data_IF_491623340537
#
_entry.id   IF_491623340537
#
_cell.length_a   1.000
_cell.length_b   1.000
_cell.length_c   1.000
_cell.angle_alpha   90.00
_cell.angle_beta   90.00
_cell.angle_gamma   90.00
#
_symmetry.space_group_name_H-M   'P 1'
#
loop_
_entity.id
_entity.type
_entity.pdbx_description
1 polymer ?
#
# COMPACT_ATOMS: atom_id res chain seq x y z
N UNK A 1 16.97 3.68 -33.35
CA UNK A 1 15.97 2.46 -33.53
C UNK A 1 14.55 2.89 -32.77
N UNK A 2 13.42 3.16 -33.85
CA UNK A 2 12.08 3.43 -32.81
C UNK A 2 11.33 2.50 -33.05
N UNK A 3 11.18 2.04 -31.28
CA UNK A 3 10.05 1.20 -31.01
C UNK A 3 8.45 1.06 -30.81
N UNK A 4 7.73 0.67 -31.67
CA UNK A 4 6.56 1.04 -32.07
C UNK A 4 5.50 0.96 -30.69
N UNK A 5 5.13 2.15 -29.73
CA UNK A 5 4.82 2.08 -28.56
C UNK A 5 4.29 0.42 -27.85
N UNK A 6 3.20 -0.36 -28.52
CA UNK A 6 3.18 -1.72 -28.08
C UNK A 6 4.36 -2.54 -28.16
N UNK A 7 5.30 -2.46 -28.98
CA UNK A 7 6.45 -3.41 -28.40
C UNK A 7 7.19 -2.52 -27.30
N UNK A 8 6.86 -1.32 -26.95
CA UNK A 8 7.42 -0.75 -25.33
C UNK A 8 7.03 -1.64 -24.62
N UNK A 9 5.40 -1.37 -24.52
CA UNK A 9 4.86 -2.56 -23.54
C UNK A 9 4.41 -3.59 -23.24
N UNK A 10 5.09 -4.42 -24.28
CA UNK A 10 4.88 -5.69 -24.70
C UNK A 10 6.06 -6.15 -23.70
N UNK A 11 7.55 -5.00 -23.87
CA UNK A 11 9.00 -5.26 -23.38
C UNK A 11 8.55 -5.20 -22.02
N UNK A 12 8.36 -3.77 -21.51
CA UNK A 12 7.60 -3.89 -20.04
C UNK A 12 7.36 -4.94 -19.52
N UNK A 13 6.53 -5.44 -19.94
CA UNK A 13 5.12 -6.26 -19.44
C UNK A 13 6.47 -8.12 -19.37
N UNK A 14 7.24 -8.31 -19.94
CA UNK A 14 8.42 -8.96 -20.51
C UNK A 14 9.39 -9.07 -19.03
N UNK A 15 9.67 -7.34 -19.27
CA UNK A 15 10.84 -7.23 -18.33
C UNK A 15 10.45 -7.62 -16.74
N UNK A 16 8.90 -6.98 -16.57
CA UNK A 16 8.59 -7.87 -15.38
C UNK A 16 8.56 -8.73 -14.88
N UNK A 17 7.94 -9.60 -15.90
CA UNK A 17 8.13 -11.03 -15.50
C UNK A 17 9.29 -11.32 -15.46
N UNK A 18 10.60 -11.59 -16.17
CA UNK A 18 11.21 -11.52 -15.84
C UNK A 18 12.17 -11.44 -14.99
N UNK A 19 11.91 -9.95 -13.89
CA UNK A 19 12.45 -9.77 -12.86
C UNK A 19 11.90 -10.24 -11.32
N UNK A 20 10.00 -10.64 -11.76
CA UNK A 20 9.46 -11.32 -10.96
C UNK A 20 10.34 -12.91 -10.59
N UNK A 21 10.65 -13.54 -11.43
CA UNK A 21 11.43 -14.72 -11.67
C UNK A 21 13.12 -14.76 -11.03
N UNK A 22 13.57 -13.36 -10.95
CA UNK A 22 14.60 -13.60 -10.25
C UNK A 22 14.60 -13.07 -8.97
N UNK A 23 13.18 -12.46 -8.16
CA UNK A 23 12.24 -12.43 -7.09
C UNK A 23 12.44 -13.71 -6.42
N UNK A 24 11.50 -14.48 -6.91
CA UNK A 24 11.29 -16.00 -6.57
C UNK A 24 12.56 -16.78 -6.50
N UNK A 25 13.65 -16.41 -7.59
CA UNK A 25 14.59 -17.03 -6.77
C UNK A 25 15.69 -16.47 -5.62
N UNK A 26 15.52 -15.50 -5.60
CA UNK A 26 15.99 -14.54 -4.22
C UNK A 26 15.40 -15.63 -3.02
N UNK A 27 14.10 -16.05 -2.79
CA UNK A 27 13.34 -16.40 -2.01
C UNK A 27 14.35 -18.06 -1.59
N UNK A 28 14.64 -18.59 -2.74
CA UNK A 28 15.03 -20.04 -2.45
C UNK A 28 16.54 -19.82 -1.72
N UNK A 29 17.18 -18.50 -2.26
CA UNK A 29 18.41 -18.44 -1.70
C UNK A 29 18.67 -17.85 -0.28
N UNK A 30 17.33 -17.29 0.19
CA UNK A 30 17.57 -16.73 1.28
C UNK A 30 15.96 -17.59 2.62
N UNK A 31 16.02 -18.47 2.45
CA UNK A 31 15.21 -19.71 3.18
C UNK A 31 14.94 -18.86 4.07
N UNK A 32 15.79 -18.63 5.24
CA UNK A 32 15.97 -17.73 6.32
C UNK A 32 15.01 -16.57 6.90
N UNK A 33 15.65 -15.75 6.30
CA UNK A 33 15.39 -14.54 6.06
C UNK A 33 13.68 -14.03 5.51
N UNK A 34 12.89 -15.12 4.47
CA UNK A 34 11.70 -15.35 4.63
C UNK A 34 10.62 -16.04 5.57
N UNK A 35 11.17 -17.12 6.03
CA UNK A 35 10.71 -17.70 7.46
C UNK A 35 10.29 -16.16 8.31
N UNK A 36 11.74 -16.27 8.56
CA UNK A 36 11.45 -15.20 9.45
C UNK A 36 10.63 -13.38 9.26
N UNK A 37 10.58 -13.32 8.16
CA UNK A 37 9.79 -12.39 7.91
C UNK A 37 8.36 -12.26 7.83
N UNK A 38 7.87 -13.76 7.44
CA UNK A 38 6.49 -14.17 7.06
C UNK A 38 6.35 -14.43 8.84
N UNK A 39 7.08 -15.26 9.55
CA UNK A 39 7.07 -15.41 11.05
C UNK A 39 6.64 -14.15 11.45
N UNK A 40 7.13 -12.95 11.79
CA UNK A 40 7.20 -11.59 12.74
C UNK A 40 6.30 -10.95 11.77
N UNK A 41 5.64 -10.88 10.32
CA UNK A 41 4.12 -10.65 10.26
C UNK A 41 3.09 -11.34 10.52
N UNK A 42 2.88 -12.51 10.99
CA UNK A 42 2.15 -13.09 11.31
C UNK A 42 1.94 -13.20 12.86
N UNK A 43 2.49 -13.10 13.69
CA UNK A 43 3.05 -12.51 14.66
C UNK A 43 2.11 -11.47 15.14
N UNK A 44 2.97 -10.27 14.07
CA UNK A 44 1.98 -8.83 14.15
C UNK A 44 0.74 -8.65 14.37
N UNK A 45 0.25 -9.57 12.98
CA UNK A 45 -0.76 -9.36 12.81
C UNK A 45 -1.98 -9.75 13.89
N UNK A 46 -0.96 -11.54 14.27
CA UNK A 46 -2.18 -12.30 15.02
C UNK A 46 -1.97 -11.76 16.73
N UNK A 47 -1.20 -10.81 16.97
CA UNK A 47 -1.12 -9.68 17.98
C UNK A 47 -2.16 -8.98 17.77
N UNK A 48 -2.51 -8.20 16.67
CA UNK A 48 -3.45 -7.11 16.58
C UNK A 48 -4.78 -7.79 16.90
N UNK A 49 -4.90 -8.98 15.98
CA UNK A 49 -6.39 -9.56 16.25
C UNK A 49 -6.53 -10.30 17.22
N UNK A 50 -5.57 -10.42 18.33
CA UNK A 50 -5.95 -10.73 19.72
C UNK A 50 -6.16 -9.56 20.39
N UNK A 51 -5.43 -8.97 20.05
CA UNK A 51 -6.21 -7.19 20.97
C UNK A 51 -7.34 -7.11 20.83
N UNK A 52 -7.69 -6.99 19.91
CA UNK A 52 -9.00 -6.78 19.04
C UNK A 52 -10.17 -7.68 19.99
N UNK A 53 -9.71 -8.91 19.64
CA UNK A 53 -10.75 -9.98 20.82
C UNK A 53 -10.33 -9.87 22.13
N UNK A 54 -9.68 -9.08 22.73
CA UNK A 54 -9.69 -9.05 24.08
C UNK A 54 -10.31 -7.54 24.56
N UNK A 55 -10.84 -6.80 23.49
CA UNK A 55 -11.49 -5.51 23.87
C UNK A 55 -13.23 -5.98 23.85
N UNK A 56 -13.37 -7.48 22.73
CA UNK A 56 -14.76 -7.36 22.38
C UNK A 56 -15.33 -8.88 23.31
N UNK A 57 -13.95 -8.67 24.00
CA UNK A 57 -14.62 -9.51 25.32
C UNK A 57 -15.59 -8.63 26.30
N UNK A 58 -14.51 -7.86 26.46
CA UNK A 58 -15.44 -6.33 27.48
C UNK A 58 -16.32 -6.08 26.83
N UNK A 59 -16.41 -5.48 25.53
CA UNK A 59 -17.89 -3.76 24.93
C UNK A 59 -18.26 -5.23 23.97
N UNK A 60 -19.80 -5.54 24.06
CA UNK A 60 -20.54 -6.09 22.65
C UNK A 60 -20.06 -4.63 21.35
N UNK A 61 -19.83 -3.91 21.01
CA UNK A 61 -19.64 -3.08 20.56
C UNK A 61 -19.04 -1.67 20.43
N UNK A 62 -17.49 -1.53 19.89
CA UNK A 62 -17.05 -0.01 19.87
C UNK A 62 -17.61 0.26 18.74
N UNK A 63 -17.89 1.70 19.26
CA UNK A 63 -18.28 2.86 18.03
C UNK A 63 -19.41 2.65 16.95
N UNK A 64 -20.46 1.41 17.41
CA UNK A 64 -21.39 0.81 16.66
C UNK A 64 -20.73 -0.46 15.99
N UNK A 65 -19.46 -0.85 15.73
CA UNK A 65 -18.68 -1.79 15.26
C UNK A 65 -19.03 -2.95 15.89
N UNK A 66 -18.91 -4.25 15.31
CA UNK A 66 -19.05 -5.73 15.72
C UNK A 66 -17.58 -6.21 15.94
N UNK A 67 -17.37 -7.28 16.54
CA UNK A 67 -15.61 -8.26 16.02
C UNK A 67 -15.54 -8.10 14.85
N UNK A 68 -16.92 -8.89 14.21
CA UNK A 68 -16.58 -9.12 13.08
C UNK A 68 -16.22 -8.14 12.03
N UNK A 69 -17.19 -6.97 12.18
CA UNK A 69 -16.81 -6.07 11.42
C UNK A 69 -15.43 -5.25 11.43
N UNK A 70 -14.94 -5.17 13.02
CA UNK A 70 -13.69 -4.43 12.80
C UNK A 70 -12.55 -6.07 12.24
N UNK A 71 -12.68 -6.75 12.71
CA UNK A 71 -11.97 -8.08 11.98
C UNK A 71 -12.05 -8.02 10.59
N UNK A 72 -13.24 -7.85 9.65
CA UNK A 72 -13.31 -7.59 8.38
C UNK A 72 -12.45 -6.65 7.97
N UNK A 73 -12.35 -4.79 8.34
CA UNK A 73 -11.88 -3.97 8.47
C UNK A 73 -10.04 -4.27 8.27
N UNK A 74 -9.61 -4.82 9.29
CA UNK A 74 -7.96 -5.19 9.67
C UNK A 74 -7.91 -6.34 8.36
N UNK A 75 -8.81 -6.99 8.00
CA UNK A 75 -8.15 -8.16 7.20
C UNK A 75 -8.23 -7.45 5.40
N UNK A 76 -9.54 -6.58 5.50
CA UNK A 76 -9.12 -5.54 3.88
C UNK A 76 -8.27 -4.60 3.93
N UNK A 77 -7.91 -4.22 5.17
CA UNK A 77 -6.39 -3.19 5.45
C UNK A 77 -4.98 -4.11 4.69
N UNK A 78 -5.42 -4.68 5.12
CA UNK A 78 -4.01 -5.87 4.47
C UNK A 78 -4.32 -5.86 3.05
N UNK A 79 -4.92 -5.71 2.26
CA UNK A 79 -5.08 -6.56 0.87
C UNK A 79 -4.82 -5.51 -0.21
N UNK A 80 -5.06 -4.03 -0.01
CA UNK A 80 -4.49 -2.99 -0.73
C UNK A 80 -2.91 -2.86 -0.36
N UNK A 81 -2.39 -2.80 1.07
CA UNK A 81 -1.03 -2.82 1.48
C UNK A 81 -0.13 -3.70 1.04
N UNK A 82 -0.42 -5.18 0.88
CA UNK A 82 0.22 -6.00 0.39
C UNK A 82 0.37 -5.97 -1.20
N UNK A 83 -1.00 -5.49 -1.55
CA UNK A 83 -0.35 -4.73 -3.27
C UNK A 83 0.89 -3.72 -3.35
N UNK A 84 0.63 -2.63 -2.77
CA UNK A 84 1.53 -1.60 -2.56
C UNK A 84 3.08 -2.22 -2.67
N UNK A 85 2.78 -2.91 -1.30
CA UNK A 85 4.22 -3.81 -1.03
C UNK A 85 4.67 -4.57 -1.88
N UNK A 86 4.21 -5.11 -2.67
CA UNK A 86 4.19 -5.84 -3.88
C UNK A 86 5.39 -5.14 -5.05
N UNK A 87 4.55 -4.11 -5.25
CA UNK A 87 5.17 -3.33 -6.38
C UNK A 87 5.63 -2.33 -6.06
N UNK A 88 5.75 -2.01 -5.00
CA UNK A 88 6.64 -0.06 -4.84
C UNK A 88 7.26 0.43 -3.43
N UNK A 89 8.19 -1.09 -3.05
CA UNK A 89 8.48 -1.30 -1.72
C UNK A 89 10.06 -0.73 -1.61
N UNK A 90 10.71 -0.50 -3.04
CA UNK A 90 11.64 -0.02 -3.51
C UNK A 90 11.64 1.70 -3.37
N UNK A 91 10.55 1.78 -3.15
CA UNK A 91 10.67 3.46 -2.85
C UNK A 91 11.10 3.93 -1.17
N UNK A 92 11.25 2.92 -0.42
CA UNK A 92 11.75 2.77 0.66
C UNK A 92 13.28 3.19 0.87
N UNK A 93 13.69 2.58 -0.12
CA UNK A 93 14.79 2.70 -0.73
C UNK A 93 15.63 4.40 -0.82
N UNK A 94 15.10 4.69 -1.57
CA UNK A 94 14.81 6.30 -2.80
C UNK A 94 15.24 7.01 -1.10
N UNK A 95 13.67 6.67 -0.40
CA UNK A 95 13.75 7.60 0.88
C UNK A 95 15.14 7.19 1.73
N UNK A 96 15.45 6.55 2.09
CA UNK A 96 16.70 5.95 3.17
C UNK A 96 18.29 6.35 2.42
N UNK A 97 18.51 5.79 1.15
CA UNK A 97 19.74 5.49 1.10
C UNK A 97 20.10 5.75 -0.95
N UNK A 98 19.35 5.90 -1.64
CA UNK A 98 19.26 6.04 -2.93
C UNK A 98 20.18 7.52 -3.49
N UNK A 99 19.39 8.54 -2.74
CA UNK A 99 19.45 10.15 -3.09
C UNK A 99 20.88 10.36 -1.53
N UNK A 100 20.83 9.92 -0.78
CA UNK A 100 21.56 9.87 0.39
C UNK A 100 23.59 9.57 -0.20
N UNK A 101 23.11 8.58 -1.37
CA UNK A 101 24.87 7.88 -1.35
C UNK A 101 25.22 8.33 -2.95
N UNK A 102 24.53 9.32 -3.45
CA UNK A 102 24.53 10.05 -4.97
C UNK A 102 23.63 8.25 -6.03
N UNK A 103 23.64 7.58 -5.55
CA UNK A 103 23.68 6.30 -6.48
C UNK A 103 21.97 6.28 -7.25
N UNK A 104 21.38 7.51 -6.99
CA UNK A 104 20.13 7.44 -7.83
C UNK A 104 20.25 7.82 -9.37
N UNK A 105 21.38 8.30 -9.74
CA UNK A 105 22.03 8.29 -10.91
C UNK A 105 21.96 7.14 -12.04
N UNK A 106 22.10 6.00 -11.24
CA UNK A 106 21.82 4.79 -12.08
C UNK A 106 20.36 4.33 -13.00
N UNK A 107 19.48 5.25 -12.44
CA UNK A 107 17.91 5.09 -12.92
C UNK A 107 18.05 6.61 -14.38
N UNK A 108 18.71 7.52 -13.89
CA UNK A 108 18.44 8.63 -14.81
C UNK A 108 19.56 8.07 -16.19
N UNK A 109 20.20 7.39 -15.77
CA UNK A 109 21.29 6.88 -17.18
C UNK A 109 20.67 5.89 -17.72
N UNK A 110 19.62 5.35 -17.32
CA UNK A 110 19.08 4.23 -18.19
C UNK A 110 17.95 4.40 -19.22
N UNK A 111 17.53 4.36 -20.32
CA UNK A 111 16.62 4.69 -21.27
C UNK A 111 15.05 4.54 -20.87
N UNK A 112 14.86 4.14 -19.97
CA UNK A 112 13.62 4.13 -19.81
C UNK A 112 13.26 5.06 -18.63
N UNK A 113 11.85 5.24 -17.94
CA UNK A 113 11.15 6.57 -17.56
C UNK A 113 11.96 5.63 -15.83
N UNK A 114 12.95 6.87 -15.32
CA UNK A 114 13.31 6.82 -13.96
C UNK A 114 12.70 6.16 -12.36
N UNK A 115 11.55 6.28 -12.73
CA UNK A 115 10.50 6.10 -11.43
C UNK A 115 9.88 4.54 -11.87
N UNK A 116 9.68 3.96 -13.59
CA UNK A 116 9.27 2.67 -13.93
C UNK A 116 10.89 2.05 -13.29
N UNK A 117 11.80 2.89 -14.34
CA UNK A 117 13.40 1.50 -13.80
C UNK A 117 13.40 1.84 -11.89
N UNK A 118 12.91 2.33 -11.25
CA UNK A 118 13.14 1.58 -9.63
C UNK A 118 12.74 1.34 -9.61
N UNK A 119 10.91 1.05 -9.60
CA UNK A 119 9.94 0.11 -9.38
C UNK A 119 10.04 -1.26 -9.55
N UNK A 120 10.73 -1.86 -10.86
CA UNK A 120 11.04 -2.39 -11.39
C UNK A 120 12.78 -3.32 -10.57
N UNK A 121 13.21 -2.52 -10.42
CA UNK A 121 14.53 -3.15 -9.67
C UNK A 121 14.10 -4.28 -8.50
N UNK A 122 13.34 -4.40 -7.57
CA UNK A 122 12.66 -5.30 -6.71
C UNK A 122 11.54 -5.49 -7.28
N UNK A 123 10.65 -5.74 -8.70
CA UNK A 123 9.26 -6.08 -8.78
C UNK A 123 9.02 -7.81 -7.81
N UNK A 124 7.88 -7.85 -7.24
CA UNK A 124 7.48 -9.18 -6.38
C UNK A 124 8.91 -9.16 -5.41
N UNK A 125 7.89 -7.81 -4.33
CA UNK A 125 8.72 -8.38 -2.99
C UNK A 125 7.86 -9.61 -1.87
N UNK A 126 8.17 -10.65 -1.93
CA UNK A 126 7.94 -12.26 -1.19
C UNK A 126 6.95 -11.75 -0.03
N UNK A 127 7.36 -11.04 0.83
CA UNK A 127 6.41 -10.87 2.23
C UNK A 127 5.39 -9.76 2.05
N UNK A 128 5.17 -9.63 0.58
CA UNK A 128 3.88 -8.85 0.50
C UNK A 128 2.89 -9.77 0.32
N UNK A 129 2.93 -11.11 0.39
CA UNK A 129 2.21 -12.19 -0.54
C UNK A 129 1.43 -12.68 1.08
N UNK A 130 2.23 -12.70 2.44
CA UNK A 130 1.78 -12.61 3.20
C UNK A 130 0.78 -11.94 3.57
N UNK A 131 0.80 -10.91 3.38
CA UNK A 131 -0.04 -9.26 3.73
C UNK A 131 -1.53 -9.86 3.06
N UNK A 132 -1.44 -10.22 1.72
CA UNK A 132 -2.44 -10.75 0.54
C UNK A 132 -3.18 -11.92 0.86
N UNK A 133 -2.40 -13.08 1.66
CA UNK A 133 -2.94 -14.31 1.81
C UNK A 133 -3.81 -14.01 3.17
N UNK A 134 -2.88 -13.38 4.23
CA UNK A 134 -3.62 -13.35 5.30
C UNK A 134 -5.15 -12.47 5.40
N UNK A 135 -4.88 -11.11 4.86
CA UNK A 135 -5.98 -10.16 4.47
C UNK A 135 -7.30 -11.06 3.88
N UNK A 136 -7.01 -12.02 2.81
CA UNK A 136 -8.07 -12.23 2.23
C UNK A 136 -8.77 -13.15 2.95
N UNK A 137 -7.76 -14.39 4.03
CA UNK A 137 -8.47 -14.90 4.78
C UNK A 137 -9.46 -14.46 6.30
N UNK A 138 -8.80 -13.24 6.66
CA UNK A 138 -9.36 -12.71 7.67
C UNK A 138 -10.61 -12.03 6.77
N UNK A 139 -10.67 -11.33 5.65
CA UNK A 139 -12.09 -10.64 5.04
C UNK A 139 -12.73 -11.59 4.75
N UNK A 140 -12.49 -13.40 4.13
CA UNK A 140 -13.44 -14.63 4.11
C UNK A 140 -14.05 -15.02 5.43
N UNK A 141 -13.09 -15.06 6.95
CA UNK A 141 -13.49 -15.27 7.88
C UNK A 141 -14.70 -14.31 8.58
N UNK A 142 -14.46 -13.35 8.49
CA UNK A 142 -15.04 -12.01 8.83
C UNK A 142 -16.58 -12.27 7.76
N UNK A 143 -16.42 -12.46 7.13
CA UNK A 143 -17.55 -12.27 5.65
C UNK A 143 -18.52 -13.43 6.24
N UNK A 144 -17.71 -14.32 6.16
CA UNK A 144 -18.91 -15.54 6.61
C UNK A 144 -19.62 -15.80 7.93
N UNK A 145 -18.70 -15.14 8.66
CA UNK A 145 -19.35 -15.36 9.83
C UNK A 145 -20.13 -14.13 10.33
N UNK A 146 -20.27 -13.09 9.40
CA UNK A 146 -21.03 -11.72 9.47
C UNK A 146 -22.93 -12.33 8.33
N UNK A 147 -22.41 -13.14 7.65
CA UNK A 147 -23.42 -14.05 6.31
C UNK A 147 -23.39 -12.91 5.52
N UNK A 148 -22.75 -12.29 4.82
CA UNK A 148 -22.33 -11.05 4.32
C UNK A 148 -22.86 -11.68 2.71
N UNK A 149 -24.17 -11.29 2.08
CA UNK A 149 -24.67 -11.44 1.28
C UNK A 149 -24.25 -10.60 0.01
N UNK A 150 -23.27 -10.44 -0.46
CA UNK A 150 -22.63 -9.70 -1.55
C UNK A 150 -23.63 -9.57 -3.10
N UNK A 151 -23.72 -8.64 -2.93
CA UNK A 151 -24.40 -8.34 -4.28
C UNK A 151 -23.27 -8.59 -5.53
N UNK A 152 -23.81 -8.81 -6.93
CA UNK A 152 -22.90 -9.00 -7.87
C UNK A 152 -21.99 -7.93 -8.61
N UNK A 153 -22.60 -6.57 -7.80
CA UNK A 153 -21.75 -4.99 -8.28
C UNK A 153 -20.41 -5.46 -6.86
N UNK A 154 -21.23 -5.82 -5.74
CA UNK A 154 -19.79 -5.27 -4.85
C UNK A 154 -18.74 -6.28 -4.83
N UNK A 155 -19.03 -7.92 -5.56
CA UNK A 155 -17.75 -8.33 -5.86
C UNK A 155 -17.21 -8.14 -6.97
N UNK A 156 -17.75 -7.58 -8.32
CA UNK A 156 -17.39 -7.08 -9.38
C UNK A 156 -16.25 -5.70 -8.69
N UNK A 157 -16.79 -4.97 -7.95
CA UNK A 157 -15.79 -4.14 -7.37
C UNK A 157 -14.87 -3.95 -6.53
N UNK A 158 -14.88 -5.00 -5.90
CA UNK A 158 -14.21 -5.30 -4.82
C UNK A 158 -12.50 -5.33 -4.91
N UNK A 159 -12.17 -5.92 -6.37
CA UNK A 159 -11.01 -5.77 -6.57
C UNK A 159 -10.89 -4.60 -6.90
N UNK A 160 -11.08 -3.59 -7.82
CA UNK A 160 -11.07 -2.34 -8.20
C UNK A 160 -10.95 -1.87 -7.10
N UNK A 161 -11.55 -1.51 -5.69
CA UNK A 161 -11.42 -1.21 -4.60
C UNK A 161 -10.02 -1.40 -3.68
N UNK A 162 -9.33 -2.72 -3.87
CA UNK A 162 -8.11 -2.68 -3.59
C UNK A 162 -7.19 -1.95 -4.01
N UNK A 163 -7.34 -2.14 -5.54
CA UNK A 163 -6.20 -1.47 -6.57
C UNK A 163 -6.58 -0.10 -6.55
N UNK A 164 -7.48 0.91 -5.62
CA UNK A 164 -7.57 2.29 -5.73
C UNK A 164 -6.78 2.28 -4.24
N UNK A 165 -6.84 1.54 -3.20
CA UNK A 165 -6.33 2.05 -1.99
C UNK A 165 -5.30 1.77 -2.37
N UNK A 166 -4.26 0.80 -2.71
CA UNK A 166 -2.82 0.14 -3.21
C UNK A 166 -2.14 1.34 -3.68
N UNK A 167 -2.87 1.76 -5.07
CA UNK A 167 -2.70 3.51 -5.91
C UNK A 167 -2.29 4.55 -4.54
N UNK A 168 -3.47 4.66 -3.54
CA UNK A 168 -3.08 5.64 -2.40
C UNK A 168 -2.29 5.19 -1.75
N UNK A 169 -1.91 3.86 -1.26
CA UNK A 169 -0.80 3.84 -0.47
C UNK A 169 0.83 4.24 -1.58
N UNK A 170 0.64 3.81 -2.38
CA UNK A 170 1.62 3.99 -3.67
C UNK A 170 1.85 5.71 -3.42
N UNK A 171 0.80 6.44 -3.99
CA UNK A 171 1.02 7.72 -3.93
C UNK A 171 1.65 8.32 -2.92
N UNK A 172 0.92 8.20 -1.87
CA UNK A 172 1.44 8.94 -0.54
C UNK A 172 3.31 8.64 -0.05
N UNK A 173 3.50 6.98 -0.19
CA UNK A 173 4.84 6.34 -0.44
C UNK A 173 5.51 7.22 -0.93
N UNK A 174 5.53 7.53 -2.91
CA UNK A 174 5.83 8.35 -3.72
C UNK A 174 6.20 9.59 -3.41
N UNK A 175 5.29 10.22 -2.70
CA UNK A 175 4.99 12.05 -2.34
C UNK A 175 6.18 11.45 -1.30
N UNK A 176 6.82 11.13 -0.34
CA UNK A 176 7.22 11.56 1.05
C UNK A 176 8.25 10.62 0.58
N UNK A 177 8.53 9.57 -0.48
CA UNK A 177 9.93 9.52 -0.73
C UNK A 177 10.54 10.20 -2.05
N UNK A 178 9.76 10.78 -2.39
CA UNK A 178 10.97 11.81 -3.25
C UNK A 178 11.31 13.27 -2.76
N UNK A 179 10.42 13.12 -1.32
CA UNK A 179 10.73 14.65 -0.63
C UNK A 179 12.77 14.20 -0.60
N UNK A 180 13.31 12.84 -0.77
CA UNK A 180 14.60 12.84 -0.03
C UNK A 180 15.68 13.56 -1.27
N UNK A 181 14.90 13.92 -2.50
CA UNK A 181 15.28 14.63 -3.52
C UNK A 181 16.32 15.93 -3.03
N UNK A 182 15.46 16.60 -2.04
CA UNK A 182 15.85 18.23 -1.67
C UNK A 182 16.41 17.99 0.23
N UNK A 183 15.77 16.58 1.03
CA UNK A 183 16.30 16.41 2.34
C UNK A 183 17.57 15.79 2.37
N UNK A 184 17.90 15.18 1.75
CA UNK A 184 18.77 14.11 1.53
C UNK A 184 18.40 12.93 2.05
N UNK A 185 17.65 12.82 2.71
CA UNK A 185 16.91 11.27 3.63
C UNK A 185 15.25 11.78 3.26
N UNK A 186 14.67 11.28 3.29
CA UNK A 186 13.17 11.44 4.02
C UNK A 186 12.22 10.19 4.31
N UNK A 187 13.25 9.48 4.92
CA UNK A 187 12.72 7.87 5.80
C UNK A 187 11.83 8.01 6.96
N UNK A 188 12.30 9.58 8.03
CA UNK A 188 11.80 9.64 9.23
C UNK A 188 9.79 9.65 9.04
N UNK A 189 9.76 10.76 7.27
CA UNK A 189 8.47 11.18 7.02
C UNK A 189 7.65 10.07 6.57
N UNK A 190 8.51 8.82 6.02
CA UNK A 190 7.86 7.88 5.21
C UNK A 190 7.19 7.15 6.40
N UNK A 191 8.27 7.01 7.22
CA UNK A 191 8.02 6.07 8.45
C UNK A 191 6.81 6.66 9.37
N UNK A 192 6.59 7.91 9.77
CA UNK A 192 5.61 8.47 10.43
C UNK A 192 4.22 7.87 9.19
N UNK A 193 4.39 8.76 7.76
CA UNK A 193 2.97 8.06 6.62
C UNK A 193 2.87 6.67 7.18
N UNK A 194 3.35 5.62 7.30
CA UNK A 194 3.35 3.92 7.47
C UNK A 194 2.57 4.27 8.34
N UNK A 195 2.93 4.88 10.10
CA UNK A 195 2.26 4.93 11.08
C UNK A 195 0.96 4.93 11.24
N UNK A 196 0.55 6.53 10.49
CA UNK A 196 -0.71 7.08 10.42
C UNK A 196 -1.43 6.02 9.64
N UNK A 197 -0.39 5.43 8.67
CA UNK A 197 -1.61 4.15 7.86
C UNK A 197 -2.41 3.23 8.91
N UNK A 198 -1.95 2.51 9.43
CA UNK A 198 -1.78 1.65 10.54
C UNK A 198 -3.68 2.07 11.34
N UNK A 199 -3.38 3.16 11.47
CA UNK A 199 -5.43 3.70 12.06
C UNK A 199 -6.04 3.11 11.07
N UNK A 200 -6.10 3.35 9.90
CA UNK A 200 -7.24 3.01 8.90
C UNK A 200 -8.00 1.54 8.94
N UNK A 201 -6.68 1.01 9.80
CA UNK A 201 -7.14 -0.35 9.60
C UNK A 201 -8.47 -0.64 11.34
N UNK A 202 -8.67 0.21 11.76
CA UNK A 202 -9.66 0.30 12.73
C UNK A 202 -10.86 1.55 12.20
N UNK A 203 -11.87 1.20 12.89
CA UNK A 203 -12.92 2.39 12.17
C UNK A 203 -13.05 3.45 12.63
N UNK A 204 -13.18 4.58 11.82
CA UNK A 204 -12.59 5.71 11.87
C UNK A 204 -13.20 6.56 12.66
N UNK A 205 -14.70 6.34 13.17
CA UNK A 205 -15.76 6.32 13.75
C UNK A 205 -15.23 6.83 15.48
N UNK A 206 -14.69 5.53 15.62
CA UNK A 206 -13.86 5.80 17.58
C UNK A 206 -13.19 6.91 17.47
N UNK A 207 -12.56 7.37 16.30
CA UNK A 207 -11.46 8.90 16.68
C UNK A 207 -12.05 9.94 16.74
N UNK A 208 -11.04 10.84 17.30
CA UNK A 208 -11.62 12.18 17.25
C UNK A 208 -11.82 13.08 15.44
N UNK A 209 -12.80 13.70 15.53
CA UNK A 209 -12.91 14.39 14.44
C UNK A 209 -11.37 15.06 13.75
N UNK A 210 -10.56 15.66 14.14
CA UNK A 210 -9.45 15.71 13.61
C UNK A 210 -8.59 14.80 13.10
N UNK A 211 -8.84 13.84 14.01
CA UNK A 211 -7.66 12.42 13.25
C UNK A 211 -8.48 12.10 12.37
N UNK A 212 -9.86 11.95 12.02
CA UNK A 212 -10.78 11.29 11.08
C UNK A 212 -10.34 12.28 10.01
N UNK A 213 -10.46 13.90 10.25
CA UNK A 213 -9.98 14.52 9.12
C UNK A 213 -9.00 14.81 8.41
N UNK A 214 -7.77 14.12 9.29
CA UNK A 214 -6.39 14.01 8.73
C UNK A 214 -6.23 12.72 7.99
N UNK A 215 -7.10 11.45 8.61
CA UNK A 215 -6.94 10.29 7.51
C UNK A 215 -7.94 10.42 6.47
N UNK A 216 -9.39 10.83 6.31
CA UNK A 216 -9.70 10.99 5.18
C UNK A 216 -9.13 11.74 4.07
N UNK A 217 -9.18 13.57 4.55
CA UNK A 217 -8.81 14.37 3.25
C UNK A 217 -7.11 14.85 3.44
N UNK A 218 -6.35 14.45 4.21
CA UNK A 218 -4.92 15.18 4.40
C UNK A 218 -3.81 13.53 3.69
N UNK A 219 -4.39 12.06 4.22
CA UNK A 219 -3.04 11.17 3.81
C UNK A 219 -4.08 10.04 3.07
N UNK A 220 -5.36 10.46 2.86
CA UNK A 220 -6.51 10.10 1.99
C UNK A 220 -6.05 8.25 2.73
N UNK A 221 -5.79 8.04 3.63
CA UNK A 221 -6.13 6.46 4.43
C UNK A 221 -7.42 5.44 4.36
N UNK A 222 -8.45 6.36 5.04
CA UNK A 222 -9.48 6.48 5.14
C UNK A 222 -10.06 5.57 3.57
N UNK A 223 -9.61 5.74 2.37
CA UNK A 223 -10.59 5.55 1.55
C UNK A 223 -9.44 4.38 0.74
N UNK A 224 -8.31 3.66 1.11
CA UNK A 224 -7.85 2.36 1.36
C UNK A 224 -8.14 1.36 1.88
N UNK A 225 -9.48 1.42 3.30
CA UNK A 225 -9.66 0.41 3.66
C UNK A 225 -10.89 0.62 4.37
N UNK A 226 -11.19 2.12 5.10
CA UNK A 226 -12.48 2.09 5.79
C UNK A 226 -13.56 2.23 4.86
N UNK A 227 -13.03 3.43 3.54
CA UNK A 227 -14.44 3.53 3.00
C UNK A 227 -15.23 2.27 2.29
N UNK A 228 -13.88 1.39 1.31
CA UNK A 228 -14.51 0.29 1.00
C UNK A 228 -14.99 -0.48 1.84
N UNK A 229 -14.86 -0.66 3.05
CA UNK A 229 -15.14 -1.66 4.01
C UNK A 229 -16.72 -1.46 4.47
N UNK A 230 -16.89 0.05 4.21
CA UNK A 230 -18.08 0.33 5.13
C UNK A 230 -19.31 -0.28 3.72
N UNK A 231 -18.79 0.11 2.33
CA UNK A 231 -19.65 -0.29 1.50
C UNK A 231 -19.52 -1.57 1.13
N UNK A 232 -18.97 -2.36 1.57
CA UNK A 232 -18.88 -4.05 1.67
C UNK A 232 -19.67 -4.29 2.55
N UNK A 233 -19.63 -4.23 3.61
CA UNK A 233 -20.53 -4.27 4.76
C UNK A 233 -21.91 -4.15 5.03
N UNK A 234 -22.04 -2.42 4.84
CA UNK A 234 -23.39 -1.72 5.09
C UNK A 234 -24.15 -1.56 3.61
N UNK A 235 -23.22 -0.96 2.65
CA UNK A 235 -24.02 -1.15 1.25
C UNK A 235 -23.84 0.58 1.16
N UNK A 236 -23.48 1.74 2.29
CA UNK A 236 -23.27 2.44 2.32
C UNK A 236 -22.15 3.29 1.23
N UNK A 237 -22.70 4.57 0.13
CA UNK A 237 -21.79 4.64 -0.79
C UNK A 237 -21.75 6.34 -0.99
N UNK A 238 -21.60 7.05 0.33
CA UNK A 238 -21.47 8.12 0.75
C UNK A 238 -20.59 8.94 0.51
N UNK A 239 -19.21 7.91 0.88
CA UNK A 239 -17.80 7.91 0.55
C UNK A 239 -16.99 7.97 -0.69
N UNK A 240 -17.99 6.75 -1.72
CA UNK A 240 -17.34 5.51 -2.32
C UNK A 240 -17.39 6.49 -3.82
N UNK A 241 -17.97 7.66 -3.73
CA UNK A 241 -18.11 8.37 -5.19
C UNK A 241 -16.87 9.51 -4.99
N UNK A 242 -16.23 9.39 -4.23
CA UNK A 242 -15.05 10.48 -4.06
C UNK A 242 -13.73 9.53 -4.15
N UNK A 243 -13.66 8.51 -3.83
CA UNK A 243 -12.64 7.36 -4.24
C UNK A 243 -11.95 7.47 -5.82
N UNK A 244 -12.57 7.54 -6.75
CA UNK A 244 -11.56 7.55 -8.06
C UNK A 244 -10.88 8.86 -7.90
N UNK A 245 -11.70 9.65 -7.38
CA UNK A 245 -11.00 11.50 -7.58
C UNK A 245 -9.66 11.62 -6.74
N UNK A 246 -9.89 10.88 -5.25
CA UNK A 246 -8.92 11.06 -4.28
C UNK A 246 -7.78 9.92 -4.36
N UNK A 247 -7.83 8.86 -5.66
CA UNK A 247 -6.31 7.95 -5.88
C UNK A 247 -5.99 8.97 -7.22
N UNK A 248 -6.81 9.57 -7.62
CA UNK A 248 -6.01 10.40 -9.15
C UNK A 248 -5.50 11.12 -8.60
N UNK A 249 -6.22 11.88 -7.66
CA UNK A 249 -5.66 13.43 -6.92
C UNK A 249 -4.13 13.28 -6.18
N UNK A 250 -4.57 11.96 -5.71
CA UNK A 250 -3.00 11.49 -4.60
C UNK A 250 -1.97 11.09 -5.95
N UNK A 251 -2.21 10.39 -6.76
CA UNK A 251 -1.70 10.06 -7.52
C UNK A 251 -0.75 11.34 -8.56
N UNK A 252 -1.57 11.80 -9.27
CA UNK A 252 -0.74 13.33 -9.54
C UNK A 252 -0.31 14.31 -8.59
N UNK A 253 -0.45 14.41 -7.83
CA UNK A 253 0.23 15.05 -6.88
C UNK A 253 1.57 14.46 -6.34
N UNK A 254 1.41 13.12 -5.70
CA UNK A 254 2.82 12.06 -6.19
C UNK A 254 3.74 12.79 -7.35
N UNK A 255 3.28 11.89 -8.38
CA UNK A 255 3.65 12.53 -9.93
C UNK A 255 4.04 13.58 -10.19
N UNK A 256 3.78 14.70 -9.20
CA UNK A 256 3.77 15.95 -9.49
C UNK A 256 5.22 16.51 -8.77
N UNK A 257 5.27 16.07 -7.67
CA UNK A 257 6.62 15.90 -6.37
C UNK A 257 7.79 15.40 -7.07
N UNK A 258 7.62 14.22 -7.68
CA UNK A 258 8.90 13.45 -8.04
C UNK A 258 9.54 13.28 -9.54
N UNK A 259 8.33 14.54 -10.45
CA UNK A 259 8.98 15.10 -11.55
C UNK A 259 9.75 16.35 -10.93
N UNK A 260 9.04 17.14 -10.25
CA UNK A 260 10.01 18.30 -9.38
C UNK A 260 11.64 17.67 -8.89
N UNK A 261 11.62 16.50 -7.65
CA UNK A 261 12.17 16.34 -7.15
C UNK A 261 13.35 15.89 -8.10
N UNK A 262 12.96 14.75 -9.26
CA UNK A 262 13.89 14.29 -10.19
C UNK A 262 15.12 15.76 -10.85
N UNK A 263 14.20 16.27 -11.38
CA UNK A 263 15.11 17.63 -11.61
C UNK A 263 15.50 18.54 -10.73
N UNK A 264 15.50 18.58 -9.77
CA UNK A 264 16.17 18.93 -8.70
C UNK A 264 17.40 18.34 -8.14
N UNK A 265 17.33 16.68 -8.85
CA UNK A 265 18.45 16.09 -8.17
C UNK A 265 19.65 16.02 -8.83
N UNK A 266 21.06 17.00 -8.07
CA UNK A 266 22.28 17.07 -8.19
C UNK A 266 22.65 16.29 -7.23
N UNK A 267 23.99 16.06 -8.60
CA UNK A 267 24.85 14.70 -7.87
C UNK A 267 25.29 15.27 -6.13
N UNK A 268 25.34 14.47 -5.41
CA UNK A 268 26.21 15.03 -4.13
C UNK A 268 27.43 14.59 -4.56
N UNK A 269 28.46 15.26 -5.02
CA UNK A 269 29.76 14.79 -5.59
C UNK A 269 30.71 15.35 -4.16
N UNK A 270 31.29 14.48 -3.39
CA UNK A 270 32.10 14.25 -2.40
C UNK A 270 33.39 13.28 -2.95
#
# INVERSE_FOLDING_TARGET
MTRTRLGTALWYVRLSWFLGGVGLQRLAAYRLDFALGAGAFLVRVGVQTAVVGLVFRQVPAVGGWSYHEVLFLLGFSLLPRGLDHLFTDQLWELGRKLVQRGEFYRYLIRPVNPLFSLLSERFFHPDALGELVVGAALVTYAGTSLDLDLTATQWALAPLLVLCGALIHTAVKLFFASLSFWTVTSLPALYAASQVSEFAAYPLDIYHASLRALLTWVLPFAFTSYVPAVYLLSGDTALLGWLPVVTALSLLLALAVWRRGVNAYEMTGS
#
